data_IF_431152169746
#
_entry.id   IF_431152169746
#
_cell.length_a   1.000
_cell.length_b   1.000
_cell.length_c   1.000
_cell.angle_alpha   90.00
_cell.angle_beta   90.00
_cell.angle_gamma   90.00
#
_symmetry.space_group_name_H-M   'P 1'
#
loop_
_entity.id
_entity.type
_entity.pdbx_description
1 polymer ?
#
# COMPACT_ATOMS: atom_id res chain seq x y z
N UNK A 1 -20.39 -8.49 -11.59
CA UNK A 1 -19.21 -8.11 -11.82
C UNK A 1 -18.06 -8.27 -10.32
N UNK A 2 -17.04 -9.29 -10.65
CA UNK A 2 -16.55 -9.61 -9.12
C UNK A 2 -15.64 -8.36 -9.64
N UNK A 3 -15.13 -7.72 -8.00
CA UNK A 3 -14.55 -6.39 -8.45
C UNK A 3 -13.38 -7.38 -7.58
N UNK A 4 -12.10 -7.41 -8.85
CA UNK A 4 -11.24 -8.02 -8.10
C UNK A 4 -10.21 -7.11 -7.24
N UNK A 5 -10.94 -7.35 -5.89
CA UNK A 5 -10.17 -6.94 -5.07
C UNK A 5 -8.63 -7.65 -4.95
N UNK A 6 -7.41 -7.08 -5.54
CA UNK A 6 -6.01 -7.59 -5.59
C UNK A 6 -5.99 -6.86 -4.13
N UNK A 7 -5.68 -8.12 -3.12
CA UNK A 7 -4.79 -8.59 -1.64
C UNK A 7 -3.58 -9.01 -1.72
N UNK A 8 -2.90 -7.64 -1.41
CA UNK A 8 -1.55 -8.03 -1.20
C UNK A 8 -0.73 -7.82 0.70
N UNK A 9 0.47 -8.14 0.66
CA UNK A 9 0.58 -8.26 2.20
C UNK A 9 2.39 -7.10 2.15
N UNK A 10 1.73 -6.32 3.35
CA UNK A 10 3.47 -5.39 3.44
C UNK A 10 3.24 -5.26 5.14
N UNK A 11 4.18 -5.20 5.15
CA UNK A 11 5.04 -4.38 6.74
C UNK A 11 4.72 -2.82 6.89
N UNK A 12 3.71 -2.78 7.83
CA UNK A 12 3.32 -1.45 8.43
C UNK A 12 4.57 -0.48 8.26
N UNK A 13 5.65 -1.15 8.99
CA UNK A 13 6.43 -0.11 8.56
C UNK A 13 7.37 0.56 7.61
N UNK A 14 7.60 0.10 6.21
CA UNK A 14 7.71 0.27 5.18
C UNK A 14 7.13 1.08 4.15
N UNK A 15 5.71 1.69 5.12
CA UNK A 15 5.07 2.67 4.32
C UNK A 15 5.83 3.91 4.47
N UNK A 16 5.80 4.33 2.84
CA UNK A 16 6.22 5.90 2.81
C UNK A 16 5.39 7.04 3.08
N UNK A 17 3.86 6.72 3.11
CA UNK A 17 3.29 7.70 3.71
C UNK A 17 1.93 6.79 4.10
N UNK A 18 1.14 7.45 5.51
CA UNK A 18 0.21 7.08 5.13
C UNK A 18 -0.86 8.19 5.59
N UNK A 19 -2.57 7.67 5.70
CA UNK A 19 -4.10 8.94 5.87
C UNK A 19 -4.71 7.81 6.03
N UNK A 20 -4.97 8.87 6.65
CA UNK A 20 -7.07 8.08 6.75
C UNK A 20 -7.83 8.41 5.58
N UNK A 21 -7.59 9.42 4.20
CA UNK A 21 -8.06 10.05 3.73
C UNK A 21 -7.38 9.40 2.43
N UNK A 22 -7.86 9.17 1.29
CA UNK A 22 -7.39 8.44 -0.06
C UNK A 22 -6.95 9.67 -0.79
N UNK A 23 -7.66 10.65 -1.10
CA UNK A 23 -7.03 11.43 -1.69
C UNK A 23 -5.66 12.60 -0.98
N UNK A 24 -4.97 12.31 0.09
CA UNK A 24 -3.90 12.79 0.58
C UNK A 24 -2.98 11.73 0.59
N UNK A 25 -3.76 10.55 0.85
CA UNK A 25 -2.35 9.37 0.26
C UNK A 25 -1.85 9.26 -1.40
N UNK A 26 -3.02 9.81 -1.86
CA UNK A 26 -2.72 9.89 -3.39
C UNK A 26 -2.09 10.94 -3.67
N UNK A 27 -1.89 12.10 -3.14
CA UNK A 27 -0.95 13.69 -3.24
C UNK A 27 0.15 13.10 -2.39
N UNK A 28 0.35 12.14 -1.62
CA UNK A 28 2.05 12.08 -0.67
C UNK A 28 2.57 11.31 -1.68
N UNK A 29 1.89 10.14 -2.48
CA UNK A 29 2.38 8.95 -3.21
C UNK A 29 3.01 10.12 -4.82
N UNK A 30 2.43 11.36 -4.98
CA UNK A 30 2.69 11.51 -6.32
C UNK A 30 3.91 13.02 -5.93
N UNK A 31 3.93 13.14 -4.67
CA UNK A 31 5.23 14.05 -4.38
C UNK A 31 5.80 13.30 -4.39
N UNK A 32 6.04 11.97 -3.76
CA UNK A 32 7.04 11.10 -3.56
C UNK A 32 7.76 11.05 -5.41
N UNK A 33 6.69 10.59 -5.93
CA UNK A 33 7.27 10.34 -7.36
C UNK A 33 7.95 11.66 -8.17
N UNK A 34 7.09 12.59 -7.46
CA UNK A 34 7.87 13.77 -8.20
C UNK A 34 9.53 14.34 -7.68
N UNK A 35 9.60 13.50 -6.86
CA UNK A 35 11.39 13.83 -6.23
C UNK A 35 12.11 12.84 -6.99
N UNK A 36 11.52 11.57 -6.58
CA UNK A 36 12.44 10.54 -7.27
C UNK A 36 11.68 9.67 -8.57
N UNK A 37 11.31 10.29 -9.84
CA UNK A 37 10.86 9.63 -10.95
C UNK A 37 11.06 8.32 -11.53
N UNK A 38 12.34 8.02 -11.20
CA UNK A 38 12.70 6.76 -11.53
C UNK A 38 12.91 5.38 -10.72
N UNK A 39 12.94 5.67 -9.45
CA UNK A 39 11.89 4.75 -8.42
C UNK A 39 10.92 3.37 -8.78
N UNK A 40 10.74 2.71 -7.94
CA UNK A 40 10.05 1.85 -8.39
C UNK A 40 8.98 1.97 -8.07
N UNK A 41 7.42 0.77 -8.75
CA UNK A 41 6.15 1.65 -8.82
C UNK A 41 5.37 1.70 -7.48
N UNK A 42 4.62 2.53 -7.38
CA UNK A 42 4.15 2.69 -5.94
C UNK A 42 2.59 1.90 -5.81
N UNK A 43 2.36 1.70 -5.20
CA UNK A 43 1.12 1.14 -4.45
C UNK A 43 0.16 1.91 -3.52
N UNK A 44 -0.62 2.43 -3.39
CA UNK A 44 -1.81 2.98 -2.48
C UNK A 44 -2.72 1.94 -2.69
N UNK A 45 -2.44 1.25 -0.50
CA UNK A 45 -3.06 0.49 -0.37
C UNK A 45 -4.11 0.62 0.77
N UNK A 46 -5.20 -0.17 0.93
CA UNK A 46 -6.60 -0.14 1.69
C UNK A 46 -6.30 -0.90 3.27
N UNK A 47 -5.83 -0.38 4.24
CA UNK A 47 -6.06 -2.03 5.12
C UNK A 47 -6.58 -2.86 5.20
N UNK A 48 -6.97 -3.97 4.86
CA UNK A 48 -7.92 -4.67 4.91
C UNK A 48 -8.69 -5.09 6.25
N UNK A 49 -7.73 -5.27 7.86
CA UNK A 49 -8.34 -5.03 8.89
C UNK A 49 -8.90 -3.82 9.40
N UNK A 50 -8.63 -2.27 8.94
CA UNK A 50 -8.71 -1.41 9.07
C UNK A 50 -9.05 -0.38 8.17
N UNK A 51 -10.33 -0.71 7.73
CA UNK A 51 -11.10 -0.09 6.52
C UNK A 51 -11.10 1.62 6.12
N UNK A 52 -10.37 2.09 6.88
CA UNK A 52 -10.21 3.51 6.81
C UNK A 52 -8.76 3.91 7.39
N UNK A 53 -7.75 3.19 6.71
CA UNK A 53 -6.64 3.75 6.96
C UNK A 53 -5.82 3.50 5.25
N UNK A 54 -5.24 3.92 4.42
CA UNK A 54 -4.65 4.18 3.56
C UNK A 54 -2.89 4.18 3.79
N UNK A 55 -2.22 3.35 2.93
CA UNK A 55 -0.85 3.49 2.85
C UNK A 55 0.01 3.16 1.53
N UNK A 56 0.62 3.86 1.02
CA UNK A 56 1.51 3.68 0.31
C UNK A 56 3.13 3.25 0.40
N UNK A 57 3.21 2.08 -0.04
CA UNK A 57 4.31 1.36 -0.29
C UNK A 57 4.81 1.53 -1.65
N UNK A 58 6.27 1.01 -2.00
CA UNK A 58 6.77 0.16 -3.11
C UNK A 58 6.03 -0.95 -3.72
N UNK A 59 5.72 -0.95 -5.03
CA UNK A 59 5.50 -2.67 -5.19
C UNK A 59 6.20 -3.63 -4.96
N UNK A 60 7.76 -3.19 -4.88
CA UNK A 60 8.64 -4.01 -4.60
C UNK A 60 8.58 -4.59 -3.03
N UNK A 61 8.05 -3.67 -2.35
CA UNK A 61 7.93 -4.29 -0.66
C UNK A 61 7.07 -5.41 -0.75
N UNK A 62 6.43 -5.62 -1.09
CA UNK A 62 5.72 -6.91 -1.59
C UNK A 62 5.95 -8.34 -0.88
N UNK A 63 4.87 -8.39 0.33
CA UNK A 63 5.66 -9.90 0.91
C UNK A 63 4.81 -10.76 0.26
N UNK A 64 6.00 -11.75 -0.12
CA UNK A 64 5.11 -13.24 -0.94
C UNK A 64 5.29 -14.20 0.41
N UNK A 65 4.57 -15.18 0.28
CA UNK A 65 4.72 -16.56 1.11
C UNK A 65 4.63 -16.21 2.45
N UNK A 66 3.57 -15.27 2.74
CA UNK A 66 3.02 -15.05 4.13
C UNK A 66 2.32 -16.19 4.68
N UNK A 67 3.16 -16.69 5.80
CA UNK A 67 2.25 -17.27 6.76
C UNK A 67 1.65 -16.90 7.77
N UNK A 68 0.27 -17.71 8.46
CA UNK A 68 -0.60 -16.96 9.35
C UNK A 68 0.29 -16.47 10.79
N UNK A 69 1.46 -17.11 10.79
CA UNK A 69 2.40 -16.71 12.19
C UNK A 69 2.73 -15.59 11.94
N UNK A 70 3.15 -14.77 10.66
CA UNK A 70 3.56 -13.75 10.68
C UNK A 70 2.80 -12.64 10.75
N UNK A 71 3.02 -11.97 12.48
CA UNK A 71 2.01 -10.95 12.89
C UNK A 71 3.19 -9.51 12.09
N UNK A 72 3.99 -9.15 11.93
CA UNK A 72 4.73 -8.56 11.15
C UNK A 72 4.07 -7.67 10.04
N UNK A 73 3.14 -8.51 9.13
CA UNK A 73 2.85 -8.39 7.61
C UNK A 73 1.63 -8.02 7.95
N UNK A 74 0.58 -7.01 7.62
CA UNK A 74 -0.74 -6.39 7.43
C UNK A 74 -1.14 -7.02 5.97
N UNK A 75 -2.29 -7.89 5.73
CA UNK A 75 -3.14 -7.10 4.50
C UNK A 75 -3.82 -6.22 3.89
N UNK A 76 -3.63 -6.03 2.91
CA UNK A 76 -4.22 -4.41 2.00
C UNK A 76 -4.59 -4.86 0.87
N UNK A 77 -6.01 -3.67 0.29
CA UNK A 77 -6.60 -3.83 -0.73
C UNK A 77 -5.79 -2.88 -1.20
N UNK A 78 -5.35 -3.34 -2.58
CA UNK A 78 -4.89 -2.32 -3.81
C UNK A 78 -6.00 -1.29 -4.04
N UNK A 79 -5.59 -0.14 -3.76
CA UNK A 79 -6.78 1.18 -4.49
C UNK A 79 -6.24 1.83 -5.88
N UNK A 80 -4.80 1.64 -5.70
CA UNK A 80 -4.12 2.07 -7.17
C UNK A 80 -2.39 1.95 -7.18
N UNK A 81 -2.34 1.60 -8.37
CA UNK A 81 -0.66 1.96 -9.02
C UNK A 81 -0.49 3.05 -9.58
N UNK A 82 0.52 3.34 -9.15
CA UNK A 82 1.48 4.86 -9.82
C UNK A 82 2.81 4.20 -10.16
#
# INVERSE_FOLDING_TARGET
>A
MLIMDEMVFFNPGDAIANSRDFGEAVRGAQIYKAKDPYESSLIIAEDATNKKSFAVYFASDEKSGVKDTDKSVVPYHIKKKL
#
